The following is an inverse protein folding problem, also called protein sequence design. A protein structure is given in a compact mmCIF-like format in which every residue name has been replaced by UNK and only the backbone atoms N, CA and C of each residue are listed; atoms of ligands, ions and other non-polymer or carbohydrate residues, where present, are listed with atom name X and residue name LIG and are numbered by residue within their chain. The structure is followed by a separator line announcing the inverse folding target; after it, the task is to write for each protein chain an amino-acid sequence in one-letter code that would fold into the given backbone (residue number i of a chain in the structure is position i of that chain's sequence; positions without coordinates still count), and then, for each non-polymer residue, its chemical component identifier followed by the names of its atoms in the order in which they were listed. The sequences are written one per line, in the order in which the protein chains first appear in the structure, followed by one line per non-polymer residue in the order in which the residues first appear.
data_IF_223646051893
#
_entry.id   IF_223646051893
#
_cell.length_a   1.000
_cell.length_b   1.000
_cell.length_c   1.000
_cell.angle_alpha   90.00
_cell.angle_beta   90.00
_cell.angle_gamma   90.00
#
_symmetry.space_group_name_H-M   'P 1'
#
loop_
_entity.id
_entity.type
_entity.pdbx_description
1 polymer ?
#
# COMPACT_ATOMS: atom_id res chain seq x y z
N UNK A 1 8.33 18.87 19.92
CA UNK A 1 7.71 19.09 18.57
C UNK A 1 6.98 18.31 18.68
N UNK A 2 6.62 16.84 18.55
CA UNK A 2 5.91 16.03 18.01
C UNK A 2 4.45 16.00 18.36
N UNK A 3 4.40 16.56 20.13
CA UNK A 3 3.01 16.50 20.24
C UNK A 3 2.27 17.44 20.15
N UNK A 4 2.40 18.64 19.54
CA UNK A 4 1.76 19.94 19.15
C UNK A 4 0.48 19.47 18.34
N UNK A 5 0.28 18.23 17.23
CA UNK A 5 -1.27 18.18 17.03
C UNK A 5 -1.73 16.57 16.79
N UNK A 6 -2.73 16.06 16.95
CA UNK A 6 -2.66 14.76 16.74
C UNK A 6 -2.28 14.68 15.39
N UNK A 7 -2.23 14.94 14.32
CA UNK A 7 -1.50 14.67 12.77
C UNK A 7 -0.57 14.37 13.26
N UNK A 8 0.35 15.12 13.88
CA UNK A 8 1.95 15.03 14.18
C UNK A 8 2.77 13.77 15.11
N UNK A 9 1.36 13.53 15.92
CA UNK A 9 1.55 12.38 16.76
C UNK A 9 1.01 11.17 16.16
N UNK A 10 0.06 11.37 15.46
CA UNK A 10 -0.33 9.88 14.88
C UNK A 10 0.24 9.44 13.71
N UNK A 11 1.47 10.47 12.62
CA UNK A 11 2.44 10.33 12.02
C UNK A 11 3.66 9.52 12.65
N UNK A 12 4.18 10.08 13.90
CA UNK A 12 5.01 9.89 14.66
C UNK A 12 4.25 7.92 15.16
N UNK A 13 3.21 7.77 15.28
CA UNK A 13 2.91 6.53 15.69
C UNK A 13 3.51 5.57 14.37
N UNK A 14 3.04 6.19 13.44
CA UNK A 14 3.38 5.04 11.93
C UNK A 14 4.80 5.22 11.42
N UNK A 15 5.44 5.59 12.01
CA UNK A 15 6.93 5.66 12.05
C UNK A 15 7.69 4.67 11.76
N UNK A 16 7.17 3.74 12.30
CA UNK A 16 8.22 1.85 12.13
C UNK A 16 7.02 1.41 10.95
N UNK A 17 5.73 1.76 11.01
CA UNK A 17 5.33 0.83 9.58
C UNK A 17 5.46 1.76 8.52
N UNK A 18 5.96 2.71 8.42
CA UNK A 18 6.39 3.50 7.18
C UNK A 18 7.62 2.89 6.89
N UNK A 19 8.05 3.01 7.67
CA UNK A 19 9.74 2.42 7.35
C UNK A 19 9.96 0.84 7.04
N UNK A 20 9.16 0.22 8.01
CA UNK A 20 8.80 -1.48 7.58
C UNK A 20 8.10 -1.96 6.55
N UNK A 21 7.03 -1.54 6.43
CA UNK A 21 5.90 -1.54 5.22
C UNK A 21 6.77 -1.09 3.79
N UNK A 22 7.36 0.52 3.93
CA UNK A 22 8.28 0.92 2.44
C UNK A 22 9.26 -0.02 2.16
N UNK A 23 9.96 -0.23 3.19
CA UNK A 23 10.95 -0.75 2.92
C UNK A 23 10.77 -1.79 2.69
N UNK A 24 9.79 -2.97 3.48
CA UNK A 24 9.94 -4.28 3.00
C UNK A 24 8.90 -4.77 1.68
N UNK A 25 7.82 -3.77 0.95
CA UNK A 25 7.60 -3.62 -0.34
C UNK A 25 8.14 -3.07 -0.97
N UNK A 26 9.31 -2.24 -0.87
CA UNK A 26 10.22 -2.29 -1.96
C UNK A 26 11.19 -3.22 -2.05
N UNK A 27 11.53 -3.90 -1.08
CA UNK A 27 12.50 -5.17 -1.18
C UNK A 27 11.77 -6.19 -2.15
N UNK A 28 10.56 -6.18 -2.07
CA UNK A 28 9.49 -7.33 -2.29
C UNK A 28 9.29 -7.08 -4.25
N UNK A 29 9.43 -6.05 -4.27
CA UNK A 29 9.21 -5.10 -5.65
C UNK A 29 10.62 -5.42 -6.15
N UNK A 30 11.96 -5.30 -6.10
CA UNK A 30 13.20 -6.00 -6.37
C UNK A 30 13.36 -6.96 -7.08
N UNK A 31 12.47 -7.84 -5.35
CA UNK A 31 12.66 -9.61 -6.23
C UNK A 31 12.34 -9.84 -7.56
N UNK A 32 11.19 -9.58 -7.89
CA UNK A 32 10.54 -9.91 -9.23
C UNK A 32 10.96 -9.14 -10.46
N UNK A 33 12.12 -8.34 -10.09
CA UNK A 33 12.59 -7.29 -11.12
C UNK A 33 13.90 -8.05 -11.79
N UNK A 34 14.52 -9.05 -10.61
CA UNK A 34 15.72 -9.30 -10.22
C UNK A 34 15.58 -10.86 -11.19
N UNK A 35 13.95 -11.55 -11.16
CA UNK A 35 13.97 -12.41 -12.08
C UNK A 35 13.39 -12.28 -13.03
N UNK A 36 12.73 -11.20 -13.54
CA UNK A 36 13.14 -10.92 -15.18
C UNK A 36 14.44 -10.75 -15.77
N UNK A 37 14.50 -10.05 -14.87
CA UNK A 37 16.09 -9.74 -15.73
C UNK A 37 17.08 -10.62 -15.75
N UNK A 38 16.48 -12.20 -15.66
CA UNK A 38 17.42 -13.46 -15.68
C UNK A 38 16.57 -14.15 -16.87
N UNK A 39 15.23 -14.00 -16.72
CA UNK A 39 14.81 -14.99 -17.77
C UNK A 39 14.26 -14.07 -18.94
N UNK A 40 14.77 -13.48 -19.34
CA UNK A 40 14.60 -12.43 -20.59
C UNK A 40 15.98 -12.41 -21.22
N UNK A 41 16.82 -13.32 -20.79
CA UNK A 41 18.44 -13.31 -21.73
C UNK A 41 18.35 -14.39 -22.20
N UNK A 42 17.08 -15.24 -22.02
CA UNK A 42 17.27 -16.45 -23.46
C UNK A 42 15.73 -16.55 -23.91
N UNK A 43 15.54 -16.46 -24.87
CA UNK A 43 14.32 -16.55 -25.94
C UNK A 43 13.36 -17.71 -25.19
N UNK A 44 13.80 -18.68 -24.92
CA UNK A 44 12.76 -19.85 -24.38
C UNK A 44 12.20 -19.52 -23.00
N UNK A 45 12.72 -19.34 -22.31
CA UNK A 45 12.26 -18.44 -21.19
C UNK A 45 11.47 -16.93 -21.06
N UNK A 46 11.91 -16.24 -22.17
CA UNK A 46 11.08 -14.99 -22.61
C UNK A 46 9.55 -15.54 -22.85
N UNK A 47 9.69 -16.64 -24.11
CA UNK A 47 8.29 -16.55 -24.76
C UNK A 47 7.43 -17.83 -23.82
N UNK A 48 7.76 -18.42 -22.64
CA UNK A 48 7.40 -19.08 -21.72
C UNK A 48 6.78 -17.97 -20.54
N UNK A 49 7.60 -17.03 -20.19
CA UNK A 49 7.08 -15.54 -19.33
C UNK A 49 5.81 -15.36 -20.13
N UNK A 50 5.57 -14.33 -21.06
CA UNK A 50 5.10 -14.16 -21.63
C UNK A 50 3.37 -14.73 -21.70
N UNK A 51 3.82 -16.09 -22.16
CA UNK A 51 2.51 -17.44 -22.02
C UNK A 51 1.67 -17.07 -21.09
N UNK A 52 2.70 -17.30 -19.59
CA UNK A 52 2.18 -17.03 -18.43
C UNK A 52 1.45 -15.81 -18.24
N UNK A 53 1.98 -14.87 -18.43
CA UNK A 53 1.61 -13.23 -18.43
C UNK A 53 0.07 -13.42 -19.12
N UNK A 54 0.13 -13.39 -19.90
CA UNK A 54 -1.11 -13.72 -20.93
C UNK A 54 -1.86 -14.79 -20.53
N UNK A 55 -2.03 -15.82 -19.56
CA UNK A 55 -3.09 -16.86 -18.95
C UNK A 55 -3.56 -15.55 -18.05
N UNK A 56 -2.86 -14.90 -17.29
CA UNK A 56 -3.47 -14.16 -15.87
C UNK A 56 -3.92 -12.47 -16.98
N UNK A 57 -4.16 -12.69 -17.68
CA UNK A 57 -4.57 -11.13 -18.67
C UNK A 57 -5.95 -10.91 -17.61
N UNK A 58 -6.48 -12.13 -17.36
CA UNK A 58 -7.86 -11.38 -16.68
C UNK A 58 -7.76 -10.86 -15.39
N UNK A 59 -6.84 -10.46 -15.18
CA UNK A 59 -6.57 -10.16 -13.45
C UNK A 59 -5.49 -8.78 -13.42
N UNK A 60 -4.72 -8.65 -14.84
CA UNK A 60 -3.98 -7.31 -15.38
C UNK A 60 -3.65 -7.75 -16.75
N UNK A 61 -3.80 -6.43 -17.34
CA UNK A 61 -3.07 -6.82 -18.89
C UNK A 61 -1.77 -6.52 -18.73
N UNK A 62 -1.02 -7.77 -19.51
CA UNK A 62 0.39 -7.69 -19.66
C UNK A 62 0.49 -6.87 -20.38
N UNK A 63 0.98 -5.64 -20.36
CA UNK A 63 1.61 -4.89 -21.02
C UNK A 63 2.85 -4.60 -20.85
N UNK A 64 3.91 -5.13 -21.99
CA UNK A 64 5.62 -4.99 -21.97
C UNK A 64 6.17 -6.39 -20.55
N UNK A 65 4.99 -7.01 -20.42
CA UNK A 65 5.57 -8.20 -19.29
C UNK A 65 6.93 -8.71 -19.53
N UNK A 66 7.72 -8.67 -20.46
CA UNK A 66 8.74 -8.87 -20.72
C UNK A 66 10.01 -8.22 -20.46
N UNK A 67 9.65 -6.56 -20.25
CA UNK A 67 10.67 -5.76 -19.89
C UNK A 67 10.31 -5.61 -18.17
N UNK A 68 11.04 -4.98 -17.19
CA UNK A 68 11.86 -5.11 -15.85
C UNK A 68 10.10 -4.13 -15.56
N UNK A 69 10.04 -3.26 -15.93
CA UNK A 69 8.89 -2.44 -15.58
C UNK A 69 8.08 -2.54 -15.83
N UNK A 70 7.36 -3.40 -17.26
CA UNK A 70 6.11 -3.49 -17.30
C UNK A 70 5.44 -4.67 -16.81
N UNK A 71 6.46 -5.64 -16.20
CA UNK A 71 6.36 -7.24 -15.33
C UNK A 71 5.90 -6.63 -13.96
N UNK A 72 7.00 -5.63 -13.72
CA UNK A 72 7.00 -5.38 -12.03
C UNK A 72 5.36 -4.86 -11.85
N UNK A 73 4.63 -3.78 -12.80
CA UNK A 73 3.23 -3.08 -12.85
C UNK A 73 2.28 -4.12 -13.18
N UNK A 74 2.82 -5.29 -14.02
CA UNK A 74 1.74 -6.64 -14.09
C UNK A 74 1.76 -7.54 -12.52
N UNK A 75 2.91 -7.32 -11.95
CA UNK A 75 2.66 -8.02 -10.96
C UNK A 75 2.10 -7.29 -9.23
N UNK A 76 1.78 -6.30 -9.66
CA UNK A 76 1.11 -5.67 -8.53
C UNK A 76 0.24 -5.69 -8.21
N UNK A 77 -0.73 -6.31 -9.04
CA UNK A 77 -2.19 -6.98 -8.42
C UNK A 77 -2.08 -8.02 -7.31
N UNK A 78 -0.91 -8.39 -7.11
CA UNK A 78 -0.25 -9.56 -6.05
C UNK A 78 -0.33 -8.81 -5.23
N UNK A 79 0.86 -8.39 -5.22
CA UNK A 79 1.49 -7.19 -4.35
C UNK A 79 0.63 -6.00 -3.44
N UNK A 80 -0.53 -5.49 -3.95
CA UNK A 80 -1.71 -4.52 -3.59
C UNK A 80 -1.79 -5.93 -1.69
N UNK A 81 -2.28 -7.15 -2.15
CA UNK A 81 -2.67 -7.74 -0.92
C UNK A 81 -1.55 -7.37 -0.28
N UNK A 82 0.10 -8.06 0.17
CA UNK A 82 0.56 -7.81 0.94
C UNK A 82 0.57 -5.77 1.25
N UNK A 83 0.70 -5.03 0.84
CA UNK A 83 0.75 -3.38 1.14
C UNK A 83 -0.83 -3.13 1.62
N UNK A 84 -1.45 -3.73 1.33
CA UNK A 84 -3.11 -3.26 2.01
C UNK A 84 -3.47 -3.87 3.25
N UNK A 85 -2.94 -4.30 3.93
CA UNK A 85 -2.93 -5.33 4.78
C UNK A 85 -2.75 -4.14 6.06
N UNK A 86 -1.69 -3.03 6.11
CA UNK A 86 -1.33 -1.78 7.17
C UNK A 86 -2.71 -0.62 6.65
N UNK A 87 -3.37 -0.65 5.85
CA UNK A 87 -3.53 0.46 5.72
C UNK A 87 -5.31 0.04 6.38
N UNK A 88 -5.86 -1.13 5.96
CA UNK A 88 -7.00 -1.74 6.03
C UNK A 88 -6.76 -1.76 7.66
N UNK A 89 -5.87 -2.37 8.23
CA UNK A 89 -6.01 -2.25 10.05
C UNK A 89 -5.52 -1.02 10.34
N UNK A 90 -5.14 -0.26 9.84
CA UNK A 90 -5.00 1.07 10.49
C UNK A 90 -6.61 1.89 10.12
N UNK A 91 -7.17 1.71 9.00
CA UNK A 91 -7.89 2.09 9.19
C UNK A 91 -9.32 1.75 9.96
N UNK A 92 -9.37 0.20 10.07
CA UNK A 92 -10.30 0.03 11.04
C UNK A 92 -10.12 0.33 12.06
N UNK A 93 -9.29 0.13 13.26
CA UNK A 93 -8.87 0.82 14.36
C UNK A 93 -8.41 2.41 14.49
N UNK A 94 -8.78 3.21 13.46
CA UNK A 94 -8.74 4.55 13.81
C UNK A 94 -9.53 5.20 14.73
N UNK A 95 -10.78 4.97 14.47
CA UNK A 95 -11.54 5.57 15.62
C UNK A 95 -12.23 4.33 16.67
N UNK A 96 -12.51 3.28 15.84
CA UNK A 96 -13.26 1.87 16.68
C UNK A 96 -11.86 1.74 17.99
N UNK A 97 -10.79 1.40 17.62
CA UNK A 97 -9.72 0.85 18.42
C UNK A 97 -9.41 2.43 19.83
N UNK A 98 -9.59 3.71 19.80
CA UNK A 98 -9.54 4.22 20.64
C UNK A 98 -11.17 4.71 21.19
N UNK A 99 -11.78 4.18 21.36
CA UNK A 99 -13.50 3.74 21.95
C UNK A 99 -13.26 2.48 22.52
N UNK A 100 -12.86 1.69 22.38
CA UNK A 100 -12.24 0.02 22.62
C UNK A 100 -11.38 0.66 23.79
N UNK A 101 -10.80 1.54 23.47
CA UNK A 101 -9.53 1.90 24.56
C UNK A 101 -10.10 3.33 26.06
N UNK A 102 -11.60 3.68 25.64
CA UNK A 102 -11.53 4.82 26.12
C UNK A 102 -10.67 6.00 26.14
N UNK A 103 -9.63 5.66 25.06
CA UNK A 103 -8.78 7.01 24.89
C UNK A 103 -9.33 8.17 23.97
N UNK A 104 -10.35 7.73 23.45
CA UNK A 104 -11.36 9.20 22.65
C UNK A 104 -11.79 9.58 23.63
N UNK A 105 -12.30 9.64 24.44
CA UNK A 105 -13.35 10.60 25.54
C UNK A 105 -12.19 11.10 26.35
N UNK A 106 -10.98 10.80 26.17
CA UNK A 106 -9.64 11.39 27.52
C UNK A 106 -9.61 12.42 25.96
N UNK A 107 -9.41 12.04 24.97
CA UNK A 107 -9.12 13.26 23.73
C UNK A 107 -9.94 14.04 23.72
N UNK A 108 -11.01 13.79 23.81
CA UNK A 108 -12.28 15.02 23.35
C UNK A 108 -12.51 15.78 25.09
N UNK A 109 -12.26 15.39 25.91
CA UNK A 109 -12.14 16.15 27.06
C UNK A 109 -11.25 17.77 26.93
N UNK A 110 -10.69 17.46 26.12
CA UNK A 110 -9.81 18.38 25.26
C UNK A 110 -10.79 19.49 24.54
N UNK A 111 -10.48 20.97 24.07
CA UNK A 111 -11.35 21.33 23.50
C UNK A 111 -11.19 20.97 21.88
N UNK A 112 -11.17 19.86 21.74
CA UNK A 112 -10.71 19.41 20.31
C UNK A 112 -12.50 19.28 19.48
N UNK A 113 -12.63 19.67 18.52
CA UNK A 113 -13.84 19.02 17.40
C UNK A 113 -13.29 18.06 17.05
N UNK A 114 -14.89 16.81 17.08
CA UNK A 114 -14.69 15.28 16.90
C UNK A 114 -14.52 15.02 15.30
N UNK A 115 -14.92 16.11 14.35
CA UNK A 115 -14.59 16.03 13.20
C UNK A 115 -13.28 16.41 12.84
N UNK A 116 -12.53 17.47 13.28
CA UNK A 116 -10.95 17.24 13.57
C UNK A 116 -10.07 16.72 13.69
N UNK A 117 -10.44 16.15 14.62
CA UNK A 117 -9.73 15.19 14.97
C UNK A 117 -9.40 13.58 14.25
N UNK A 118 -10.88 13.11 14.22
CA UNK A 118 -10.69 12.32 12.66
C UNK A 118 -10.34 12.87 11.26
N UNK A 119 -10.20 13.95 10.77
CA UNK A 119 -9.31 14.45 9.72
C UNK A 119 -7.61 14.15 9.96
N UNK A 120 -7.51 14.73 10.85
CA UNK A 120 -6.23 15.09 11.39
C UNK A 120 -5.30 13.43 11.68
N UNK A 121 -6.20 12.38 11.94
CA UNK A 121 -5.91 10.82 12.00
C UNK A 121 -5.90 10.49 10.52
N UNK A 122 -6.97 11.01 9.64
CA UNK A 122 -6.99 10.38 8.07
C UNK A 122 -6.12 11.08 7.49
N UNK A 123 -5.78 12.41 7.47
CA UNK A 123 -4.35 13.20 6.98
C UNK A 123 -3.05 12.65 7.00
N UNK A 124 -2.84 11.74 8.50
CA UNK A 124 -1.76 11.31 9.25
C UNK A 124 -1.55 10.11 8.22
N UNK A 125 -2.82 8.98 7.87
CA UNK A 125 -2.51 7.77 7.61
C UNK A 125 -2.42 7.84 6.07
N UNK A 126 -2.89 9.14 5.02
CA UNK A 126 -2.47 9.30 3.51
C UNK A 126 -1.21 9.97 3.40
N UNK A 127 -0.47 10.71 4.80
CA UNK A 127 0.81 11.20 4.85
C UNK A 127 1.49 9.93 4.94
N UNK A 128 1.63 8.97 5.78
CA UNK A 128 2.15 7.79 6.04
C UNK A 128 1.95 6.72 4.60
N UNK A 129 0.90 6.46 3.88
CA UNK A 129 0.88 5.71 2.43
C UNK A 129 1.87 6.76 1.48
N UNK A 130 1.91 8.07 1.05
CA UNK A 130 2.51 8.73 0.58
C UNK A 130 4.38 8.87 0.51
N UNK A 131 4.49 8.94 2.32
CA UNK A 131 6.04 8.43 2.54
C UNK A 131 6.46 7.09 2.26
N UNK A 132 5.45 5.73 2.50
CA UNK A 132 5.56 4.29 1.66
C UNK A 132 5.77 4.55 0.28
N UNK A 133 5.20 5.08 -0.42
CA UNK A 133 5.14 5.43 -2.23
C UNK A 133 6.89 5.81 -2.67
N UNK A 134 7.10 6.89 -1.56
CA UNK A 134 8.47 7.76 -1.85
C UNK A 134 9.08 6.71 -1.61
N UNK A 135 8.98 5.99 -0.62
CA UNK A 135 10.14 4.59 -0.27
C UNK A 135 10.18 3.30 -1.45
N UNK A 136 8.77 3.06 -1.96
CA UNK A 136 8.96 2.23 -2.53
C UNK A 136 9.12 2.67 -3.96
N UNK A 137 8.77 3.12 -4.26
CA UNK A 137 9.68 4.17 -5.74
C UNK A 137 11.17 4.32 -5.69
N UNK A 138 11.66 5.31 -4.46
CA UNK A 138 13.13 4.87 -4.64
C UNK A 138 13.80 3.99 -4.69
N UNK A 139 13.26 2.55 -3.95
CA UNK A 139 13.89 1.14 -3.59
C UNK A 139 13.64 0.50 -5.11
N UNK A 140 12.52 0.91 -6.11
CA UNK A 140 12.36 -0.02 -7.17
C UNK A 140 13.21 0.64 -8.33
N UNK A 141 13.34 2.38 -8.06
CA UNK A 141 13.96 2.79 -9.08
C UNK A 141 15.93 2.09 -8.91
N UNK A 142 16.34 1.98 -7.71
CA UNK A 142 17.24 1.50 -7.24
C UNK A 142 17.42 0.31 -8.04
N UNK A 143 16.81 -0.63 -7.02
CA UNK A 143 16.32 -1.95 -8.40
C UNK A 143 16.52 -1.74 -9.50
N UNK A 144 15.45 -0.85 -10.53
CA UNK A 144 15.90 -0.39 -11.79
C UNK A 144 17.30 -0.48 -12.53
N UNK A 145 17.92 0.56 -11.63
CA UNK A 145 18.90 0.90 -12.15
C UNK A 145 20.23 -0.45 -12.21
N UNK A 146 20.49 -1.28 -10.84
CA UNK A 146 21.01 -2.12 -10.85
C UNK A 146 20.88 -3.48 -11.99
N UNK A 147 19.53 -3.43 -11.88
CA UNK A 147 19.19 -4.61 -13.21
C UNK A 147 18.38 -3.58 -14.63
N UNK A 148 19.38 -2.57 -14.68
CA UNK A 148 19.68 -2.28 -15.80
C UNK A 148 18.12 -1.81 -16.92
N UNK A 149 16.94 -1.55 -16.04
CA UNK A 149 15.85 -1.03 -16.74
C UNK A 149 15.30 0.07 -17.30
N UNK A 150 14.73 0.12 -18.47
CA UNK A 150 14.50 0.90 -19.21
C UNK A 150 12.82 2.09 -18.52
N UNK A 151 13.52 2.38 -17.37
CA UNK A 151 12.43 3.44 -16.19
C UNK A 151 13.13 4.30 -15.81
N UNK A 152 12.11 5.52 -15.93
CA UNK A 152 12.72 6.76 -15.32
C UNK A 152 12.45 6.78 -13.79
N UNK A 153 13.21 7.43 -12.53
CA UNK A 153 12.61 8.10 -11.24
C UNK A 153 11.41 8.18 -11.16
N UNK A 154 10.87 8.98 -12.03
CA UNK A 154 9.72 10.04 -12.35
C UNK A 154 8.45 8.15 -12.07
N UNK A 155 8.52 7.68 -13.06
CA UNK A 155 8.07 5.79 -13.64
C UNK A 155 7.77 5.45 -12.57
N UNK A 156 9.03 4.87 -11.24
CA UNK A 156 8.95 4.57 -10.46
C UNK A 156 8.67 4.95 -9.06
N UNK A 157 8.44 6.58 -8.93
CA UNK A 157 7.74 7.37 -7.93
C UNK A 157 6.30 7.01 -8.58
N UNK A 158 5.81 6.77 -9.84
CA UNK A 158 4.17 6.76 -10.44
C UNK A 158 3.91 5.64 -9.83
N UNK A 159 4.70 4.72 -10.08
CA UNK A 159 4.23 3.35 -9.34
C UNK A 159 3.96 3.01 -7.93
N UNK A 160 4.92 3.57 -6.96
CA UNK A 160 5.02 4.06 -5.95
C UNK A 160 4.08 4.17 -5.35
N UNK A 161 2.76 5.33 -5.94
CA UNK A 161 1.93 6.25 -5.54
C UNK A 161 0.56 5.41 -6.18
N UNK A 162 1.00 5.05 -7.38
CA UNK A 162 -0.36 4.10 -7.79
C UNK A 162 -0.80 3.03 -7.13
N UNK A 163 0.46 2.67 -6.32
CA UNK A 163 0.11 1.32 -5.13
C UNK A 163 -0.31 2.04 -4.02
N UNK A 164 -0.15 2.94 -3.69
CA UNK A 164 -0.79 3.81 -2.28
C UNK A 164 -1.70 4.50 -2.45
N UNK A 165 -2.34 4.76 -3.65
CA UNK A 165 -3.81 5.71 -4.07
C UNK A 165 -4.78 4.04 -3.64
N UNK A 166 -4.67 3.11 -4.64
CA UNK A 166 -5.12 2.06 -4.39
C UNK A 166 -5.15 1.63 -2.58
N UNK A 167 -4.14 0.76 -1.86
CA UNK A 167 -4.53 0.99 -0.62
C UNK A 167 -4.96 1.87 0.05
N UNK A 168 -5.18 3.46 -0.06
CA UNK A 168 -5.66 4.41 0.17
C UNK A 168 -7.25 4.21 0.19
N UNK A 169 -7.67 3.75 -0.77
CA UNK A 169 -9.38 3.39 -1.05
C UNK A 169 -9.39 2.23 -0.14
N UNK A 170 -8.89 0.84 -0.34
CA UNK A 170 -8.83 0.21 0.53
C UNK A 170 -9.39 0.20 2.57
N UNK A 171 -8.27 1.16 2.80
CA UNK A 171 -8.18 2.05 3.87
C UNK A 171 -8.98 3.13 4.43
N UNK A 172 -9.84 3.62 3.72
CA UNK A 172 -10.81 4.13 3.64
C UNK A 172 -12.04 3.55 3.49
N UNK A 173 -12.06 2.50 2.95
CA UNK A 173 -13.25 1.66 3.49
C UNK A 173 -13.07 1.01 4.52
N UNK A 174 -11.96 0.72 5.17
CA UNK A 174 -12.04 0.02 6.39
C UNK A 174 -12.48 1.00 7.41
N UNK A 175 -12.18 2.42 6.95
CA UNK A 175 -12.61 3.31 8.29
C UNK A 175 -14.10 3.33 8.15
N UNK A 176 -14.90 3.50 6.99
CA UNK A 176 -16.19 3.68 6.74
C UNK A 176 -17.06 2.47 7.09
N UNK A 177 -16.69 1.24 6.92
CA UNK A 177 -17.22 -0.03 7.76
C UNK A 177 -16.88 -0.17 8.95
N UNK A 178 -15.49 0.18 9.55
CA UNK A 178 -15.65 0.17 10.94
C UNK A 178 -16.54 1.29 12.01
N UNK A 179 -17.32 1.92 11.39
CA UNK A 179 -18.01 2.95 11.85
C UNK A 179 -19.37 2.31 12.16
N UNK A 180 -19.73 1.18 11.22
CA UNK A 180 -20.99 0.00 11.85
C UNK A 180 -20.81 -1.23 12.35
N UNK A 181 -19.42 -1.67 12.93
CA UNK A 181 -19.20 -2.26 13.19
C UNK A 181 -18.50 -2.36 14.92
N UNK A 182 -19.08 -3.10 16.41
CA UNK A 182 -19.20 -2.95 17.32
C UNK A 182 -17.19 -3.04 17.53
N UNK A 183 -16.70 -3.77 16.83
CA UNK A 183 -15.40 -4.40 17.16
C UNK A 183 -14.10 -4.02 15.59
N UNK A 184 -13.03 -3.80 16.16
CA UNK A 184 -12.40 -3.39 14.72
C UNK A 184 -12.08 -4.43 13.76
N UNK A 185 -11.90 -5.64 14.52
CA UNK A 185 -11.51 -7.01 13.72
C UNK A 185 -12.59 -7.37 12.56
N UNK A 186 -14.00 -7.44 12.70
CA UNK A 186 -15.35 -7.51 11.69
C UNK A 186 -15.04 -6.27 10.36
N UNK A 187 -14.76 -5.24 10.96
CA UNK A 187 -14.46 -3.91 9.94
C UNK A 187 -13.03 -4.91 9.09
N UNK A 188 -12.08 -5.02 9.94
CA UNK A 188 -10.88 -5.28 8.87
C UNK A 188 -10.93 -6.49 8.01
N UNK A 189 -11.96 -7.72 8.34
CA UNK A 189 -12.40 -9.00 7.63
C UNK A 189 -13.07 -8.67 6.34
N UNK A 190 -14.30 -7.72 6.80
CA UNK A 190 -15.07 -7.46 5.92
C UNK A 190 -14.46 -6.25 4.40
N UNK A 191 -13.55 -5.74 4.91
CA UNK A 191 -12.98 -4.61 4.14
C UNK A 191 -11.36 -5.90 3.42
N UNK A 192 -11.16 -7.20 4.03
CA UNK A 192 -10.25 -7.71 3.40
C UNK A 192 -10.87 -8.85 2.33
N UNK A 193 -12.05 -8.69 2.88
CA UNK A 193 -13.06 -9.89 1.48
C UNK A 193 -13.43 -8.89 0.70
N UNK A 194 -13.93 -7.35 0.44
CA UNK A 194 -14.17 -6.61 -0.55
C UNK A 194 -12.55 -6.63 -1.40
N UNK A 195 -11.15 -6.08 -0.33
CA UNK A 195 -10.35 -6.74 -1.36
C UNK A 195 -10.03 -7.73 -2.34
N UNK A 196 -10.76 -8.90 -1.97
CA UNK A 196 -9.90 -9.70 -2.48
C UNK A 196 -11.23 -10.27 -3.72
N UNK A 197 -12.55 -9.97 -3.38
CA UNK A 197 -13.64 -9.99 -4.66
C UNK A 197 -13.10 -8.41 -5.43
N UNK A 198 -12.78 -7.38 -5.50
CA UNK A 198 -12.86 -6.41 -6.50
C UNK A 198 -10.74 -6.35 -7.40
N UNK A 199 -10.49 -7.19 -6.55
CA UNK A 199 -9.00 -7.31 -7.63
C UNK A 199 -9.00 -8.71 -7.46
N UNK A 200 -9.78 -9.68 -7.57
CA UNK A 200 -9.61 -11.21 -8.24
C UNK A 200 -11.00 -11.35 -9.46
N UNK A 201 -11.74 -10.53 -8.51
CA UNK A 201 -13.46 -11.24 -9.57
C UNK A 201 -13.21 -9.19 -10.69
#
# INVERSE_FOLDING_TARGET
MWFKSVFLKSLRDYRVAILGWGIGMGLVIVSPMASVSELVKTPEARAALLSLAASFSWNADAVKADTIGGYATFKIGIFIFLMAVWPILAGSRMLRGEEDRASLDVLLSAPQGRVRVALEKLAATWAALFAMAVLIGILAYLGGVVFKADFTLVDALLFGLNLALICAVFGAVALFISQFTHERGPAAGWTAGLLLIFIVL
#
